data_IF_963370356779
#
_entry.id   IF_963370356779
#
_cell.length_a   1.000
_cell.length_b   1.000
_cell.length_c   1.000
_cell.angle_alpha   90.00
_cell.angle_beta   90.00
_cell.angle_gamma   90.00
#
_symmetry.space_group_name_H-M   'P 1'
#
loop_
_entity.id
_entity.type
_entity.pdbx_description
1 polymer ?
#
# COMPACT_ATOMS: atom_id res chain seq x y z
N UNK A 1 9.66 17.01 -7.30
CA UNK A 1 11.07 16.78 -7.67
C UNK A 1 11.24 15.40 -6.03
N UNK A 2 11.06 15.65 -5.21
CA UNK A 2 11.11 14.37 -4.29
C UNK A 2 11.31 12.62 -5.09
N UNK A 3 10.03 12.33 -5.23
CA UNK A 3 9.47 10.95 -6.61
C UNK A 3 10.40 11.08 -7.70
N UNK A 4 10.78 11.64 -8.10
CA UNK A 4 11.53 11.74 -9.17
C UNK A 4 13.16 11.05 -8.97
N UNK A 5 13.20 12.13 -7.86
CA UNK A 5 14.37 11.64 -7.66
C UNK A 5 15.07 10.12 -7.10
N UNK A 6 13.82 9.34 -6.11
CA UNK A 6 13.89 8.67 -5.54
C UNK A 6 13.86 7.32 -6.86
N UNK A 7 13.23 7.64 -7.69
CA UNK A 7 13.23 6.98 -8.89
C UNK A 7 14.46 6.84 -9.52
N UNK A 8 15.63 8.24 -9.55
CA UNK A 8 16.25 8.47 -10.34
C UNK A 8 17.87 7.62 -9.57
N UNK A 9 17.56 8.47 -8.63
CA UNK A 9 18.88 7.47 -7.45
C UNK A 9 18.30 6.28 -6.85
N UNK A 10 17.71 5.80 -6.93
CA UNK A 10 16.80 4.89 -5.83
C UNK A 10 17.42 3.48 -6.55
N UNK A 11 16.28 3.50 -7.95
CA UNK A 11 15.93 2.80 -8.83
C UNK A 11 17.05 2.19 -9.43
N UNK A 12 17.67 3.11 -9.85
CA UNK A 12 18.75 2.70 -11.07
C UNK A 12 19.93 2.65 -10.39
N UNK A 13 20.39 3.03 -9.03
CA UNK A 13 21.34 2.99 -8.40
C UNK A 13 21.74 1.44 -8.17
N UNK A 14 20.75 1.17 -7.10
CA UNK A 14 20.81 0.17 -6.41
C UNK A 14 20.13 -1.55 -6.93
N UNK A 15 19.33 -1.06 -8.19
CA UNK A 15 19.25 -2.18 -9.11
C UNK A 15 19.70 -2.54 -10.27
N UNK A 16 20.68 -1.83 -11.09
CA UNK A 16 21.46 -1.64 -11.69
C UNK A 16 20.32 -1.50 -13.39
N UNK A 17 19.67 -1.01 -13.02
CA UNK A 17 18.47 -1.07 -14.25
C UNK A 17 18.80 0.39 -15.63
N UNK A 18 18.95 -0.19 -16.74
CA UNK A 18 19.28 0.47 -17.69
C UNK A 18 18.49 1.85 -17.46
N UNK A 19 18.84 3.46 -18.08
CA UNK A 19 18.24 3.99 -17.98
C UNK A 19 16.92 4.49 -19.11
N UNK A 20 16.94 3.20 -19.99
CA UNK A 20 16.04 3.66 -20.76
C UNK A 20 14.82 2.45 -19.75
N UNK A 21 14.39 2.54 -19.18
CA UNK A 21 13.36 1.95 -18.40
C UNK A 21 12.78 2.61 -17.37
N UNK A 22 13.41 3.59 -17.07
CA UNK A 22 12.93 4.87 -16.21
C UNK A 22 11.56 5.33 -16.64
N UNK A 23 11.04 5.41 -18.07
CA UNK A 23 9.99 6.19 -18.62
C UNK A 23 8.80 5.24 -17.92
N UNK A 24 9.15 3.63 -18.54
CA UNK A 24 8.26 2.65 -17.94
C UNK A 24 7.77 2.52 -16.87
N UNK A 25 8.94 2.92 -15.76
CA UNK A 25 8.84 2.52 -14.34
C UNK A 25 8.19 3.62 -13.89
N UNK A 26 8.38 4.93 -14.39
CA UNK A 26 7.32 6.36 -13.76
C UNK A 26 5.85 6.16 -14.27
N UNK A 27 5.51 5.79 -14.98
CA UNK A 27 4.68 5.40 -15.70
C UNK A 27 4.07 4.21 -15.08
N UNK A 28 4.44 3.72 -14.92
CA UNK A 28 3.45 2.58 -13.74
C UNK A 28 3.50 2.68 -12.05
N UNK A 29 4.52 3.73 -11.62
CA UNK A 29 4.40 4.15 -10.53
C UNK A 29 3.10 5.42 -10.39
N UNK A 30 2.65 5.94 -11.86
CA UNK A 30 2.01 6.84 -11.71
C UNK A 30 0.24 6.29 -12.04
N UNK A 31 0.24 5.19 -12.78
CA UNK A 31 -1.11 4.15 -12.81
C UNK A 31 -0.99 3.63 -11.12
N UNK A 32 -0.24 3.25 -10.41
CA UNK A 32 -0.54 2.91 -9.14
C UNK A 32 -0.75 3.89 -8.62
N UNK A 33 -0.18 4.60 -8.27
CA UNK A 33 -0.57 6.06 -7.22
C UNK A 33 -1.91 6.28 -7.38
N UNK A 34 -2.80 6.66 -9.22
CA UNK A 34 -3.63 7.13 -8.98
C UNK A 34 -4.99 6.12 -8.72
N UNK A 35 -4.77 4.64 -8.58
CA UNK A 35 -5.57 3.65 -8.08
C UNK A 35 -5.14 2.74 -6.35
N UNK A 36 -4.20 3.15 -6.36
CA UNK A 36 -3.76 2.78 -4.92
C UNK A 36 -4.78 3.29 -3.49
N UNK A 37 -5.30 2.58 -2.67
CA UNK A 37 -4.30 0.89 -2.38
C UNK A 37 -5.30 0.16 -3.51
N UNK A 38 -4.92 -0.37 -4.27
CA UNK A 38 -5.25 -1.73 -5.49
C UNK A 38 -5.17 -2.54 -5.63
N UNK A 39 -6.11 -4.07 -5.58
CA UNK A 39 -5.49 -5.36 -6.72
C UNK A 39 -4.80 -4.76 -8.15
N UNK A 40 -3.37 -5.10 -8.14
CA UNK A 40 -3.11 -4.37 -9.31
C UNK A 40 -3.50 -5.48 -10.76
N UNK A 41 -4.06 -5.03 -11.86
CA UNK A 41 -4.51 -5.51 -13.20
C UNK A 41 -3.28 -5.20 -14.10
N UNK A 42 -2.35 -6.68 -14.02
CA UNK A 42 -0.74 -7.06 -14.25
C UNK A 42 -1.62 -7.35 -15.69
N UNK A 43 -2.46 -7.48 -16.21
CA UNK A 43 -2.92 -7.64 -17.82
C UNK A 43 -2.99 -6.47 -18.68
N UNK A 44 -3.74 -5.60 -17.48
CA UNK A 44 -3.66 -4.22 -18.32
C UNK A 44 -2.81 -3.13 -18.10
N UNK A 45 -1.31 -3.41 -17.20
CA UNK A 45 -0.87 -2.89 -16.93
C UNK A 45 0.48 -3.00 -18.32
N UNK A 46 0.31 -4.14 -18.56
CA UNK A 46 1.22 -4.58 -19.26
C UNK A 46 0.84 -4.26 -20.31
N UNK A 47 -0.35 -4.23 -20.89
CA UNK A 47 -0.58 -3.64 -22.27
C UNK A 47 -0.14 -1.99 -22.48
N UNK A 48 -0.91 -1.27 -21.18
CA UNK A 48 -0.55 0.13 -21.32
C UNK A 48 1.11 0.52 -21.18
N UNK A 49 1.94 -0.29 -20.92
CA UNK A 49 3.42 -0.02 -20.51
C UNK A 49 4.20 -0.61 -21.99
N UNK A 50 3.48 -1.46 -22.51
CA UNK A 50 3.43 -2.45 -23.40
C UNK A 50 5.06 -2.87 -23.44
N UNK A 51 4.75 -3.78 -22.04
CA UNK A 51 5.78 -4.92 -22.11
C UNK A 51 5.12 -6.28 -21.21
N UNK A 52 5.74 -7.24 -20.93
CA UNK A 52 5.56 -8.12 -20.26
C UNK A 52 5.10 -8.25 -19.05
N UNK A 53 3.67 -9.32 -19.14
CA UNK A 53 3.20 -9.50 -17.36
C UNK A 53 4.44 -10.10 -16.46
N UNK A 54 5.71 -10.31 -16.63
CA UNK A 54 6.64 -10.81 -15.64
C UNK A 54 7.41 -9.39 -15.57
N UNK A 55 7.99 -8.45 -16.59
CA UNK A 55 8.44 -7.38 -16.29
C UNK A 55 7.80 -6.85 -15.18
N UNK A 56 5.89 -6.63 -15.78
CA UNK A 56 5.33 -5.62 -14.81
C UNK A 56 5.49 -5.97 -13.76
N UNK A 57 5.39 -6.77 -13.11
CA UNK A 57 5.80 -7.99 -11.80
C UNK A 57 7.25 -7.44 -10.83
N UNK A 58 8.23 -7.47 -11.66
CA UNK A 58 9.64 -7.23 -11.20
C UNK A 58 9.88 -5.41 -11.33
N UNK A 59 9.06 -4.62 -11.91
CA UNK A 59 8.81 -3.63 -11.63
C UNK A 59 8.13 -2.93 -10.52
N UNK A 60 7.24 -3.82 -10.08
CA UNK A 60 6.95 -3.78 -8.82
C UNK A 60 7.35 -3.55 -7.72
N UNK A 61 8.18 -4.85 -7.71
CA UNK A 61 9.26 -5.48 -7.08
C UNK A 61 10.21 -4.13 -6.88
N UNK A 62 10.90 -3.23 -7.62
CA UNK A 62 11.79 -2.47 -8.07
C UNK A 62 10.85 -1.53 -7.59
N UNK A 63 9.86 -1.07 -7.26
CA UNK A 63 8.75 0.47 -6.73
C UNK A 63 8.90 -0.03 -5.34
N UNK A 64 8.80 -1.41 -4.80
CA UNK A 64 8.61 -1.67 -3.33
C UNK A 64 9.93 -1.35 -2.85
N UNK A 65 10.74 -2.20 -3.66
CA UNK A 65 12.38 -2.14 -2.75
C UNK A 65 12.87 -0.88 -2.83
N UNK A 66 12.88 0.16 -3.50
CA UNK A 66 12.93 1.67 -3.42
C UNK A 66 12.27 2.38 -2.28
N UNK A 67 11.55 1.97 -1.56
CA UNK A 67 10.05 2.28 -0.74
C UNK A 67 9.68 3.44 -1.51
N UNK A 68 8.15 3.11 -2.71
CA UNK A 68 7.73 4.13 -3.34
C UNK A 68 6.39 2.85 -3.12
N UNK A 69 5.82 2.02 -2.81
CA UNK A 69 5.17 1.02 -2.74
C UNK A 69 5.24 0.04 -2.22
N UNK A 70 4.01 -0.39 -1.63
CA UNK A 70 3.83 -1.85 -0.48
C UNK A 70 3.21 -2.87 -1.20
N UNK A 71 3.88 -3.99 -1.40
CA UNK A 71 2.73 -5.53 -1.61
C UNK A 71 2.32 -6.10 -0.57
N UNK A 72 0.99 -6.08 -0.52
CA UNK A 72 0.85 -7.18 0.25
C UNK A 72 -0.43 -8.45 -0.42
N UNK A 73 0.13 -9.52 0.75
CA UNK A 73 -0.49 -10.63 0.10
C UNK A 73 -1.41 -11.59 0.24
N UNK A 74 -2.21 -12.36 -0.10
CA UNK A 74 -3.06 -13.51 0.98
C UNK A 74 -1.64 -14.15 1.87
N UNK A 75 -2.28 -14.57 2.71
CA UNK A 75 -1.72 -15.70 3.82
C UNK A 75 -0.81 -16.89 2.84
N UNK A 76 0.08 -17.36 2.73
CA UNK A 76 0.57 -18.11 2.34
C UNK A 76 1.30 -17.94 0.70
N UNK A 77 0.96 -16.35 0.28
CA UNK A 77 1.47 -16.13 -1.01
C UNK A 77 2.64 -15.15 -0.31
N UNK A 78 3.15 -14.87 -1.87
CA UNK A 78 4.35 -13.85 -1.74
C UNK A 78 5.35 -13.60 -3.25
N UNK A 79 6.11 -12.63 -3.41
CA UNK A 79 6.69 -12.85 -4.65
C UNK A 79 7.20 -13.83 -5.32
N UNK A 80 7.09 -14.28 -6.97
CA UNK A 80 6.80 -13.82 -7.54
C UNK A 80 5.38 -13.81 -8.02
N UNK A 81 4.52 -14.04 -6.88
CA UNK A 81 2.63 -13.96 -6.99
C UNK A 81 2.73 -12.66 -7.28
N UNK A 82 1.33 -12.31 -7.75
CA UNK A 82 0.45 -11.07 -7.99
C UNK A 82 -0.13 -10.64 -6.62
N UNK A 83 0.25 -9.40 -6.45
CA UNK A 83 -0.30 -9.58 -4.82
C UNK A 83 -1.53 -8.77 -4.46
N UNK A 84 -1.98 -8.85 -3.68
CA UNK A 84 -3.61 -9.47 -3.08
C UNK A 84 -4.13 -7.41 -3.60
N UNK A 85 -3.25 -6.63 -2.49
CA UNK A 85 -3.31 -4.69 -2.58
C UNK A 85 -2.16 -4.11 -3.14
N UNK A 86 -1.94 -3.14 -3.81
CA UNK A 86 -0.53 -2.41 -3.92
C UNK A 86 -1.22 -0.88 -2.98
N UNK A 87 -0.48 -0.85 -1.97
CA UNK A 87 -0.19 0.57 -1.32
C UNK A 87 1.03 1.62 -1.78
N UNK A 88 0.86 2.95 -1.61
CA UNK A 88 1.99 3.25 -1.47
C UNK A 88 2.54 3.77 -0.65
N UNK A 89 3.91 3.71 -0.34
CA UNK A 89 4.69 3.85 0.90
C UNK A 89 4.24 4.41 1.87
N UNK A 90 4.33 5.54 1.37
CA UNK A 90 3.63 7.01 2.15
C UNK A 90 2.46 7.59 1.84
N UNK A 91 1.35 7.92 2.29
CA UNK A 91 -0.09 7.98 2.05
C UNK A 91 0.70 9.72 1.48
N UNK A 92 1.82 10.83 1.94
CA UNK A 92 2.37 11.84 1.48
C UNK A 92 2.78 11.67 0.28
N UNK A 93 2.95 10.65 -0.73
CA UNK A 93 3.14 10.32 -2.01
C UNK A 93 1.95 10.17 -2.93
N UNK A 94 0.42 10.03 -2.36
CA UNK A 94 -0.66 10.22 -3.18
C UNK A 94 -1.11 11.67 -3.54
N UNK A 95 -0.70 12.87 -2.41
CA UNK A 95 -0.78 13.97 -2.92
C UNK A 95 -0.20 14.73 -4.04
N UNK A 96 1.05 14.65 -3.88
CA UNK A 96 1.83 15.26 -5.42
C UNK A 96 1.15 14.55 -6.99
N UNK A 97 0.46 13.58 -6.61
CA UNK A 97 -0.43 13.05 -8.23
C UNK A 97 -1.21 13.09 -8.31
N UNK A 98 -2.06 13.34 -7.52
CA UNK A 98 -3.90 13.61 -7.17
C UNK A 98 -3.69 14.39 -6.50
N UNK A 99 -3.82 16.00 -6.20
CA UNK A 99 -3.81 17.23 -5.22
C UNK A 99 -5.54 16.50 -4.85
N UNK A 100 -6.51 16.62 -5.84
CA UNK A 100 -7.79 17.13 -5.57
C UNK A 100 -8.65 16.04 -5.46
N UNK A 101 -7.99 14.96 -5.71
CA UNK A 101 -8.70 13.59 -5.70
C UNK A 101 -8.33 11.89 -4.93
N UNK A 102 -7.91 12.40 -3.92
CA UNK A 102 -7.45 11.68 -2.86
C UNK A 102 -8.76 10.93 -1.99
N UNK A 103 -8.99 9.95 -2.46
CA UNK A 103 -9.43 9.02 -1.67
C UNK A 103 -9.12 9.06 0.05
N UNK A 104 -10.03 9.87 1.21
CA UNK A 104 -9.57 9.88 2.34
C UNK A 104 -9.45 8.14 3.17
N UNK A 105 -9.92 7.35 2.90
CA UNK A 105 -10.36 5.86 2.98
C UNK A 105 -8.94 5.29 2.58
N UNK A 106 -8.69 5.54 1.40
CA UNK A 106 -6.66 4.97 0.79
C UNK A 106 -5.66 5.49 1.89
N UNK A 107 -6.40 6.86 1.93
CA UNK A 107 -5.14 7.47 3.29
C UNK A 107 -4.81 6.64 4.16
N UNK A 108 -6.14 6.71 5.21
CA UNK A 108 -6.26 5.74 6.20
C UNK A 108 -5.30 4.69 6.45
N UNK A 109 -5.88 3.36 4.90
CA UNK A 109 -5.38 2.67 5.10
C UNK A 109 -3.93 2.22 4.56
N UNK A 110 -3.33 3.51 4.16
CA UNK A 110 -1.75 3.22 3.65
C UNK A 110 -1.43 3.81 4.56
N UNK A 111 -1.43 4.73 5.70
CA UNK A 111 -1.23 5.16 6.84
C UNK A 111 -1.18 4.55 7.77
N UNK A 112 -1.96 2.98 7.95
CA UNK A 112 -2.02 2.05 9.23
C UNK A 112 -0.63 1.22 8.48
N UNK A 113 -0.89 0.66 7.04
CA UNK A 113 -0.30 -0.06 6.61
C UNK A 113 1.45 0.33 7.01
N UNK A 114 1.77 1.68 6.53
CA UNK A 114 3.05 2.46 6.63
C UNK A 114 3.52 2.36 7.90
N UNK A 115 2.65 2.65 9.00
CA UNK A 115 3.05 2.23 10.49
C UNK A 115 3.00 1.01 10.82
N UNK A 116 2.28 -0.19 10.71
CA UNK A 116 2.45 -1.34 11.10
C UNK A 116 3.50 -1.91 10.46
N UNK A 117 3.74 -1.94 9.40
CA UNK A 117 4.83 -3.13 8.32
C UNK A 117 6.26 -2.98 8.82
N UNK A 118 6.96 -2.48 9.67
CA UNK A 118 8.00 -2.21 10.17
C UNK A 118 8.02 -3.48 10.99
N UNK A 119 7.40 -4.12 11.97
CA UNK A 119 7.81 -5.10 12.79
C UNK A 119 6.44 -6.47 13.06
N UNK A 120 5.85 -6.11 11.68
CA UNK A 120 4.73 -6.90 11.60
C UNK A 120 4.70 -7.04 10.61
N UNK A 121 3.91 -8.54 10.65
CA UNK A 121 3.54 -9.34 9.19
C UNK A 121 2.22 -9.04 8.56
N UNK A 122 2.23 -7.90 7.45
CA UNK A 122 0.49 -7.15 6.92
C UNK A 122 0.19 -8.68 6.01
N UNK A 123 -0.71 -9.09 6.11
CA UNK A 123 -1.44 -9.89 4.72
C UNK A 123 -3.00 -9.00 4.18
N UNK A 124 -3.78 -9.60 3.54
CA UNK A 124 -5.43 -9.11 3.46
C UNK A 124 -6.02 -9.73 4.27
N UNK A 125 -6.84 -8.69 5.16
CA UNK A 125 -7.53 -9.13 6.08
C UNK A 125 -8.87 -10.13 5.53
N UNK A 126 -9.36 -10.73 6.71
CA UNK A 126 -10.40 -11.72 6.45
C UNK A 126 -11.67 -11.21 7.13
N UNK A 127 -13.22 -11.75 6.65
CA UNK A 127 -14.05 -11.45 7.35
C UNK A 127 -14.77 -10.07 7.22
N UNK A 128 -13.79 -9.45 6.12
CA UNK A 128 -14.50 -7.96 6.09
C UNK A 128 -13.33 -6.77 6.51
N UNK A 129 -12.31 -7.46 7.53
CA UNK A 129 -10.88 -7.05 7.39
C UNK A 129 -10.22 -5.76 6.10
N UNK A 130 -9.99 -4.95 6.63
CA UNK A 130 -8.86 -4.24 5.70
C UNK A 130 -7.30 -5.12 5.71
N UNK A 131 -6.86 -5.57 7.22
CA UNK A 131 -5.37 -6.35 7.44
C UNK A 131 -5.52 -7.75 8.26
N UNK A 132 -4.48 -8.31 7.65
CA UNK A 132 -4.84 -9.41 8.84
C UNK A 132 -3.27 -9.13 9.39
N UNK A 133 -2.73 -8.97 11.08
CA UNK A 133 -1.99 -8.17 11.21
C UNK A 133 -1.08 -9.82 12.09
N UNK A 134 0.03 -10.08 11.34
CA UNK A 134 0.50 -11.32 12.62
C UNK A 134 -0.23 -12.67 12.42
N UNK A 135 -0.69 -12.62 11.62
CA UNK A 135 -1.68 -13.98 11.04
C UNK A 135 -2.69 -14.16 12.69
N UNK A 136 -3.15 -13.20 13.36
CA UNK A 136 -3.98 -13.06 14.33
C UNK A 136 -4.74 -12.19 14.35
N UNK A 137 -4.55 -11.06 14.12
CA UNK A 137 -4.95 -10.24 14.58
C UNK A 137 -6.25 -9.54 13.20
N UNK A 138 -7.32 -9.51 13.23
CA UNK A 138 -8.25 -8.48 11.70
C UNK A 138 -8.64 -7.48 12.31
N UNK A 139 -7.83 -6.30 11.16
CA UNK A 139 -8.09 -5.00 11.35
C UNK A 139 -8.46 -4.33 10.37
N UNK A 140 -9.66 -3.27 10.82
CA UNK A 140 -10.54 -2.50 9.75
C UNK A 140 -10.58 -1.26 10.14
N UNK A 141 -10.00 -0.60 9.16
CA UNK A 141 -9.62 0.78 9.16
C UNK A 141 -11.14 1.62 9.01
N UNK A 142 -11.37 2.50 9.61
CA UNK A 142 -12.67 3.45 9.23
C UNK A 142 -12.38 5.27 9.76
N UNK A 143 -13.14 5.87 9.12
CA UNK A 143 -13.11 7.10 9.74
C UNK A 143 -13.95 7.50 10.76
N UNK A 144 -15.06 6.98 11.08
CA UNK A 144 -15.82 6.52 12.48
C UNK A 144 -16.70 4.99 12.37
N UNK A 145 -16.88 4.23 13.75
CA UNK A 145 -17.62 3.87 13.33
C UNK A 145 -18.93 3.74 13.16
N UNK A 146 -19.22 2.82 12.55
CA UNK A 146 -20.73 2.53 11.99
C UNK A 146 -21.54 1.60 12.19
N UNK A 147 -22.56 1.49 12.67
CA UNK A 147 -23.18 -0.04 13.00
C UNK A 147 -23.05 -0.86 14.39
N UNK A 148 -23.24 -1.81 14.36
CA UNK A 148 -22.35 -2.90 15.23
C UNK A 148 -21.01 -3.62 15.37
N UNK A 149 -20.71 -3.89 16.26
CA UNK A 149 -19.20 -3.85 15.99
C UNK A 149 -19.04 -5.16 16.34
N UNK A 150 -18.27 -5.66 15.72
CA UNK A 150 -17.62 -7.09 15.31
C UNK A 150 -16.36 -7.44 16.46
N UNK A 151 -17.00 -8.06 17.40
CA UNK A 151 -16.32 -8.19 18.31
C UNK A 151 -14.65 -9.43 18.20
N UNK A 152 -14.87 -9.88 16.30
CA UNK A 152 -13.49 -10.65 16.03
C UNK A 152 -12.66 -9.50 15.55
N UNK A 153 -13.21 -8.30 15.15
CA UNK A 153 -12.44 -7.28 14.51
C UNK A 153 -11.68 -6.19 15.56
N UNK A 154 -10.83 -6.14 15.07
CA UNK A 154 -9.80 -4.29 15.42
C UNK A 154 -10.41 -3.54 14.69
N UNK A 155 -10.75 -2.23 15.26
CA UNK A 155 -11.31 -1.23 14.24
C UNK A 155 -10.52 0.32 14.49
N UNK A 156 -9.36 0.35 13.61
CA UNK A 156 -8.43 1.62 13.63
C UNK A 156 -9.39 3.07 13.15
N UNK A 157 -9.72 3.47 14.01
CA UNK A 157 -10.32 4.79 14.02
C UNK A 157 -10.15 6.53 13.93
N UNK A 158 -10.26 6.89 12.93
CA UNK A 158 -9.42 8.30 12.60
C UNK A 158 -10.39 9.08 13.47
N UNK A 159 -11.62 8.96 13.65
CA UNK A 159 -12.16 10.26 15.04
C UNK A 159 -12.06 9.80 15.98
N UNK A 160 -11.42 8.57 16.25
CA UNK A 160 -11.94 8.38 18.01
C UNK A 160 -10.76 9.29 18.32
N UNK A 161 -11.58 9.88 19.62
CA UNK A 161 -10.32 10.65 20.45
C UNK A 161 -9.63 9.16 22.09
N UNK A 162 -10.44 8.37 22.30
CA UNK A 162 -10.15 7.45 23.24
C UNK A 162 -10.63 6.28 22.77
N UNK A 163 -9.45 4.97 22.46
CA UNK A 163 -9.27 3.88 22.64
C UNK A 163 -10.68 3.35 23.40
N UNK A 164 -10.78 1.76 23.25
CA UNK A 164 -11.56 1.03 24.27
C UNK A 164 -12.04 -0.32 23.58
N UNK A 165 -12.01 -1.49 24.06
CA UNK A 165 -12.10 -2.66 23.69
C UNK A 165 -11.42 -3.20 22.30
N UNK A 166 -12.03 -3.07 21.11
CA UNK A 166 -11.78 -3.71 20.14
C UNK A 166 -11.31 -2.02 19.07
N UNK A 167 -11.70 -1.24 20.05
CA UNK A 167 -11.59 0.20 19.20
C UNK A 167 -10.31 1.28 19.55
N UNK A 168 -9.39 1.31 18.75
CA UNK A 168 -8.30 1.67 18.60
C UNK A 168 -8.18 3.15 17.64
N UNK A 169 -7.52 4.59 18.58
CA UNK A 169 -7.57 5.39 17.59
C UNK A 169 -6.47 5.51 16.37
N UNK A 170 -6.41 5.68 15.05
CA UNK A 170 -6.21 5.60 14.16
C UNK A 170 -4.46 6.31 14.55
N UNK A 171 -4.35 7.44 14.74
CA UNK A 171 -3.07 8.32 15.27
C UNK A 171 -2.28 7.59 16.28
N UNK A 172 -2.94 6.66 16.94
CA UNK A 172 -1.48 5.78 17.87
C UNK A 172 -0.89 4.95 17.29
N UNK A 173 -1.20 4.58 15.85
CA UNK A 173 -0.23 3.62 14.85
C UNK A 173 0.93 4.81 15.04
N UNK A 174 0.91 6.20 14.58
CA UNK A 174 1.61 7.02 14.47
C UNK A 174 3.01 6.54 15.50
N UNK A 175 2.74 6.79 16.35
CA UNK A 175 4.05 6.04 17.56
C UNK A 175 4.33 5.14 17.40
N UNK A 176 4.10 4.37 16.83
CA UNK A 176 5.00 2.98 16.26
C UNK A 176 6.31 2.67 15.28
N UNK A 177 7.12 3.54 15.97
CA UNK A 177 8.32 3.61 15.05
C UNK A 177 10.17 3.08 15.99
#
# INVERSE_FOLDING_TARGET
KTMNMMLEVDVLYIKQIEQSYLPKLRKLLYLLATTAPCTPNVSQLSKEIQTSRATIMNYIKYLTDARLVNMMYRVGEEFPKKPARVYMYNSNLMYPIRPMAVNPQAVRETFFFNQMQKDNRLNEGVRNAHFLVNLKHNFKIEENLKGKINPELYYAVEKAEVGGDNIIPLWLFGFLY
#
